data_IF_365578989873
#
_entry.id   IF_365578989873
#
_cell.length_a   1.000
_cell.length_b   1.000
_cell.length_c   1.000
_cell.angle_alpha   90.00
_cell.angle_beta   90.00
_cell.angle_gamma   90.00
#
_symmetry.space_group_name_H-M   'P 1'
#
loop_
_entity.id
_entity.type
_entity.pdbx_description
1 polymer ?
#
# COMPACT_ATOMS: atom_id res chain seq x y z
N UNK A 1 17.54 -58.91 73.36
CA UNK A 1 18.57 -57.53 73.01
C UNK A 1 19.75 -58.33 72.45
N UNK A 2 20.53 -57.03 71.47
CA UNK A 2 20.67 -55.76 71.26
C UNK A 2 20.96 -55.51 69.96
N UNK A 3 19.92 -54.54 69.55
CA UNK A 3 20.62 -53.26 69.37
C UNK A 3 22.17 -52.85 68.49
N UNK A 4 22.42 -52.61 67.29
CA UNK A 4 23.41 -51.90 66.83
C UNK A 4 22.83 -51.45 65.61
N UNK A 5 22.08 -50.45 64.74
CA UNK A 5 22.73 -49.06 64.36
C UNK A 5 24.48 -49.17 63.75
N UNK A 6 24.28 -49.08 62.69
CA UNK A 6 25.82 -48.89 62.01
C UNK A 6 24.88 -48.69 60.80
N UNK A 7 25.02 -47.14 60.28
CA UNK A 7 26.32 -45.87 59.55
C UNK A 7 25.95 -45.51 58.50
N UNK A 8 25.12 -44.71 58.70
CA UNK A 8 25.10 -43.35 57.52
C UNK A 8 26.40 -43.02 56.89
N UNK A 9 26.99 -43.79 55.90
CA UNK A 9 27.92 -43.22 55.04
C UNK A 9 28.12 -43.31 53.89
N UNK A 10 27.12 -43.11 53.19
CA UNK A 10 26.67 -42.28 52.00
C UNK A 10 27.84 -41.16 51.77
N UNK A 11 29.34 -41.02 51.36
CA UNK A 11 30.19 -39.69 51.42
C UNK A 11 30.00 -38.57 50.71
N UNK A 12 29.69 -36.89 51.66
CA UNK A 12 29.62 -35.61 50.91
C UNK A 12 30.51 -35.26 50.09
N UNK A 13 31.17 -36.37 48.97
CA UNK A 13 32.24 -36.40 48.39
C UNK A 13 31.21 -36.08 46.87
N UNK A 14 30.83 -37.62 46.83
CA UNK A 14 30.30 -37.76 45.36
C UNK A 14 29.29 -36.59 45.47
N UNK A 15 28.23 -36.26 45.93
CA UNK A 15 27.59 -35.47 45.47
C UNK A 15 28.24 -33.90 44.93
N UNK A 16 29.42 -33.86 45.45
CA UNK A 16 30.06 -32.84 45.22
C UNK A 16 30.77 -32.76 43.97
N UNK A 17 31.40 -34.08 43.75
CA UNK A 17 31.54 -34.05 42.31
C UNK A 17 30.60 -33.88 41.11
N UNK A 18 29.06 -34.33 41.04
CA UNK A 18 28.43 -34.55 41.12
C UNK A 18 27.49 -32.90 40.76
N UNK A 19 27.88 -31.68 41.43
CA UNK A 19 27.41 -30.48 41.38
C UNK A 19 28.97 -30.02 40.89
N UNK A 20 30.00 -30.25 41.02
CA UNK A 20 30.83 -29.82 39.87
C UNK A 20 30.81 -29.80 38.38
N UNK A 21 30.21 -30.70 38.43
CA UNK A 21 29.73 -31.53 36.56
C UNK A 21 28.67 -30.68 36.39
N UNK A 22 27.71 -30.89 36.82
CA UNK A 22 26.43 -30.18 36.76
C UNK A 22 26.70 -28.30 36.66
N UNK A 23 27.30 -28.03 37.29
CA UNK A 23 27.98 -26.25 36.75
C UNK A 23 28.16 -26.12 36.08
N UNK A 24 29.46 -27.65 35.70
CA UNK A 24 30.37 -27.00 34.63
C UNK A 24 29.76 -27.27 32.87
N UNK A 25 28.44 -28.55 32.94
CA UNK A 25 27.48 -28.51 31.93
C UNK A 25 26.69 -26.86 31.97
N UNK A 26 26.27 -26.26 32.57
CA UNK A 26 25.48 -25.28 33.06
C UNK A 26 26.28 -24.46 32.26
N UNK A 27 27.22 -24.06 32.38
CA UNK A 27 28.25 -22.78 31.99
C UNK A 27 28.28 -23.25 30.38
N UNK A 28 29.11 -24.24 30.05
CA UNK A 28 29.03 -24.53 28.60
C UNK A 28 27.51 -23.97 27.85
N UNK A 29 26.35 -24.82 28.42
CA UNK A 29 25.05 -24.45 27.77
C UNK A 29 25.11 -22.58 27.96
N UNK A 30 25.18 -22.18 28.48
CA UNK A 30 25.01 -20.53 28.81
C UNK A 30 26.41 -20.24 27.47
N UNK A 31 27.47 -20.29 27.56
CA UNK A 31 28.31 -20.17 27.06
C UNK A 31 27.81 -20.43 25.23
N UNK A 32 27.35 -21.54 24.83
CA UNK A 32 27.01 -22.14 23.46
C UNK A 32 25.11 -20.89 23.15
N UNK A 33 24.71 -20.85 24.36
CA UNK A 33 23.58 -19.96 23.75
C UNK A 33 24.08 -18.45 23.52
N UNK A 34 24.72 -18.02 24.45
CA UNK A 34 25.74 -16.75 23.93
C UNK A 34 26.00 -16.44 22.62
N UNK A 35 26.93 -18.05 22.05
CA UNK A 35 27.84 -17.42 21.24
C UNK A 35 25.97 -17.47 19.96
N UNK A 36 25.13 -18.31 20.07
CA UNK A 36 24.71 -18.95 19.57
C UNK A 36 23.54 -16.74 19.20
N UNK A 37 23.17 -16.96 19.98
CA UNK A 37 22.53 -14.95 20.23
C UNK A 37 23.81 -13.98 19.41
N UNK A 38 24.98 -14.16 19.28
CA UNK A 38 25.77 -12.73 18.87
C UNK A 38 25.75 -13.38 17.47
N UNK A 39 25.92 -14.54 16.87
CA UNK A 39 25.80 -15.25 15.74
C UNK A 39 24.30 -14.90 14.88
N UNK A 40 23.44 -14.86 15.65
CA UNK A 40 21.60 -14.83 14.81
C UNK A 40 21.52 -13.24 14.88
N UNK A 41 22.30 -12.20 15.81
CA UNK A 41 22.09 -11.03 15.67
C UNK A 41 23.41 -10.25 14.72
N UNK A 42 24.14 -10.99 14.65
CA UNK A 42 24.93 -10.55 13.09
C UNK A 42 24.92 -10.73 11.34
N UNK A 43 23.83 -11.91 11.70
CA UNK A 43 23.22 -12.28 10.83
C UNK A 43 22.08 -11.26 10.15
N UNK A 44 21.45 -10.72 11.30
CA UNK A 44 20.41 -9.93 11.05
C UNK A 44 20.72 -8.64 10.53
N UNK A 45 21.88 -8.30 11.28
CA UNK A 45 22.52 -7.14 10.58
C UNK A 45 22.68 -6.97 9.29
N UNK A 46 23.52 -8.17 8.62
CA UNK A 46 24.34 -8.03 7.70
C UNK A 46 22.68 -8.41 6.32
N UNK A 47 22.14 -8.65 6.81
CA UNK A 47 20.52 -9.20 5.88
C UNK A 47 20.08 -7.95 5.85
N UNK A 48 20.03 -6.91 6.70
CA UNK A 48 19.00 -5.74 6.87
C UNK A 48 20.22 -4.43 6.36
N UNK A 49 21.63 -4.57 5.96
CA UNK A 49 22.28 -3.84 5.37
C UNK A 49 22.53 -4.14 3.84
N UNK A 50 22.19 -5.37 3.57
CA UNK A 50 22.25 -5.45 2.19
C UNK A 50 20.70 -5.17 1.41
N UNK A 51 19.58 -5.41 2.73
CA UNK A 51 18.59 -4.90 2.22
C UNK A 51 18.30 -3.12 1.96
N UNK A 52 19.09 -2.60 2.54
CA UNK A 52 19.38 -1.05 2.29
C UNK A 52 19.71 -0.78 1.36
N UNK A 53 21.19 -1.80 1.10
CA UNK A 53 22.17 -1.10 0.28
C UNK A 53 21.09 -1.24 -1.35
N UNK A 54 20.48 -2.65 -1.64
CA UNK A 54 19.20 -3.09 -2.50
C UNK A 54 18.52 -1.68 -2.82
N UNK A 55 17.60 -1.46 -1.40
CA UNK A 55 16.71 0.00 -1.48
C UNK A 55 17.36 1.17 -2.13
N UNK A 56 18.66 1.86 -1.84
CA UNK A 56 19.18 2.54 -2.11
C UNK A 56 19.49 2.42 -3.81
N UNK A 57 19.80 1.48 -3.99
CA UNK A 57 20.54 0.79 -5.79
C UNK A 57 19.20 1.19 -6.73
N UNK A 58 17.93 0.91 -6.15
CA UNK A 58 16.60 0.81 -7.05
C UNK A 58 15.99 1.90 -6.94
N UNK A 59 16.22 3.46 -6.00
CA UNK A 59 15.76 4.47 -5.79
C UNK A 59 16.52 4.93 -6.46
N UNK A 60 17.81 5.36 -6.72
CA UNK A 60 19.09 5.67 -7.47
C UNK A 60 18.32 5.54 -9.01
N UNK A 61 18.24 3.93 -9.60
CA UNK A 61 18.04 3.82 -11.14
C UNK A 61 16.23 4.61 -11.42
N UNK A 62 15.83 3.99 -10.40
CA UNK A 62 14.47 5.05 -10.47
C UNK A 62 14.38 6.47 -10.64
N UNK A 63 15.35 7.27 -10.62
CA UNK A 63 15.39 8.32 -10.37
C UNK A 63 16.31 8.68 -11.43
N UNK A 64 17.14 7.97 -11.91
CA UNK A 64 17.72 8.58 -13.13
C UNK A 64 16.87 8.03 -14.48
N UNK A 65 16.31 6.99 -14.64
CA UNK A 65 14.80 6.62 -15.69
C UNK A 65 13.95 8.10 -15.15
N UNK A 66 13.68 8.28 -14.41
CA UNK A 66 12.42 9.57 -14.75
C UNK A 66 13.09 10.80 -14.97
N UNK A 67 14.69 10.84 -14.49
CA UNK A 67 15.09 12.27 -15.28
C UNK A 67 15.60 12.23 -16.35
N UNK A 68 15.82 10.52 -17.32
CA UNK A 68 15.78 10.65 -18.88
C UNK A 68 14.45 11.41 -19.40
N UNK A 69 13.41 10.01 -18.84
CA UNK A 69 11.88 10.68 -19.46
C UNK A 69 11.75 12.42 -19.34
N UNK A 70 11.81 12.74 -18.28
CA UNK A 70 11.59 14.14 -18.39
C UNK A 70 12.54 15.01 -19.41
N UNK A 71 13.65 14.61 -19.24
CA UNK A 71 14.60 15.80 -20.40
C UNK A 71 13.84 15.55 -21.89
N UNK A 72 13.63 13.95 -22.28
CA UNK A 72 13.16 13.91 -23.33
C UNK A 72 12.10 14.23 -23.52
N UNK A 73 10.77 14.33 -22.97
CA UNK A 73 9.46 15.31 -23.10
C UNK A 73 9.71 16.53 -23.46
N UNK A 74 10.85 16.91 -22.49
CA UNK A 74 11.52 18.72 -22.41
C UNK A 74 11.66 18.55 -24.26
N UNK A 75 12.61 17.84 -24.50
CA UNK A 75 13.23 18.38 -26.07
C UNK A 75 12.16 17.67 -26.55
N UNK A 76 10.70 17.25 -26.82
CA UNK A 76 10.08 17.08 -27.40
C UNK A 76 8.84 18.21 -27.76
N UNK A 77 8.73 19.16 -26.68
CA UNK A 77 8.14 20.03 -25.68
C UNK A 77 8.28 21.33 -26.97
N UNK A 78 9.87 21.53 -26.59
CA UNK A 78 10.52 22.65 -27.42
C UNK A 78 10.54 22.48 -28.84
N UNK A 79 10.99 21.47 -29.09
CA UNK A 79 10.54 21.42 -30.55
C UNK A 79 9.12 21.10 -31.64
N UNK A 80 8.43 20.57 -30.78
CA UNK A 80 7.17 21.59 -31.09
C UNK A 80 6.44 22.82 -30.73
N UNK A 81 7.20 23.61 -30.46
CA UNK A 81 7.04 25.10 -30.06
C UNK A 81 5.65 25.22 -29.12
N UNK A 82 5.25 26.91 -29.40
CA UNK A 82 4.27 27.12 -28.49
C UNK A 82 2.74 26.36 -28.69
N UNK A 83 2.61 25.98 -30.13
CA UNK A 83 2.08 25.67 -30.76
C UNK A 83 1.26 23.87 -30.28
N UNK A 84 2.74 23.23 -29.90
CA UNK A 84 2.73 21.98 -29.43
C UNK A 84 2.17 21.75 -28.39
N UNK A 85 2.09 23.08 -27.31
CA UNK A 85 1.45 23.03 -25.80
C UNK A 85 0.00 23.01 -26.24
N UNK A 86 -0.50 23.55 -27.02
CA UNK A 86 -2.74 23.78 -27.40
C UNK A 86 -2.61 21.83 -28.39
N UNK A 87 -1.85 21.78 -29.16
CA UNK A 87 -1.79 20.47 -29.64
C UNK A 87 -2.19 19.34 -28.67
N UNK A 88 -0.97 19.22 -27.59
CA UNK A 88 -1.07 17.83 -26.59
C UNK A 88 -2.40 18.27 -26.01
N UNK A 89 -2.86 19.19 -25.64
CA UNK A 89 -4.38 19.47 -24.80
C UNK A 89 -5.05 19.19 -26.07
N UNK A 90 -5.07 19.08 -26.96
CA UNK A 90 -6.16 18.54 -27.93
C UNK A 90 -6.85 16.99 -28.37
N UNK A 91 -5.20 16.60 -27.98
CA UNK A 91 -4.99 15.09 -28.13
C UNK A 91 -5.35 14.54 -26.87
N UNK A 92 -5.15 15.06 -25.79
CA UNK A 92 -5.60 14.83 -24.46
C UNK A 92 -7.10 14.70 -24.15
N UNK A 93 -7.62 15.45 -24.89
CA UNK A 93 -9.41 15.83 -25.24
C UNK A 93 -9.54 14.29 -25.41
N UNK A 94 -9.50 13.51 -26.48
CA UNK A 94 -9.65 12.09 -27.18
C UNK A 94 -9.48 11.09 -25.67
N UNK A 95 -8.53 11.39 -24.72
CA UNK A 95 -8.60 10.35 -23.52
C UNK A 95 -9.91 10.77 -22.58
N UNK A 96 -10.33 11.55 -23.03
CA UNK A 96 -12.05 12.08 -22.13
C UNK A 96 -12.93 11.45 -22.74
N UNK A 97 -13.56 10.30 -22.36
CA UNK A 97 -14.95 9.86 -22.38
C UNK A 97 -15.83 10.24 -21.63
N UNK A 98 -17.11 9.99 -22.12
CA UNK A 98 -18.81 10.40 -21.06
C UNK A 98 -18.90 9.48 -20.33
N UNK A 99 -18.80 9.58 -18.94
CA UNK A 99 -19.49 8.34 -17.97
C UNK A 99 -21.12 8.25 -18.03
N UNK A 100 -21.18 7.33 -17.31
CA UNK A 100 -22.84 6.96 -17.28
C UNK A 100 -23.33 7.73 -16.61
N UNK A 101 -22.37 8.68 -15.51
CA UNK A 101 -22.94 9.98 -15.04
C UNK A 101 -23.25 11.30 -15.91
N UNK A 102 -22.92 10.76 -17.34
CA UNK A 102 -22.83 12.33 -17.92
C UNK A 102 -22.29 12.98 -18.15
N UNK A 103 -20.95 12.89 -17.18
CA UNK A 103 -19.89 13.40 -16.94
C UNK A 103 -18.69 13.37 -17.77
N UNK A 104 -17.91 14.08 -18.21
CA UNK A 104 -16.47 14.11 -19.01
C UNK A 104 -15.61 13.45 -18.17
N UNK A 105 -14.87 12.15 -17.90
CA UNK A 105 -13.49 11.61 -17.51
C UNK A 105 -12.89 10.65 -18.11
N UNK A 106 -11.64 10.51 -17.60
CA UNK A 106 -10.30 9.87 -18.31
C UNK A 106 -10.71 8.85 -18.66
N UNK A 107 -10.24 7.98 -19.63
CA UNK A 107 -10.48 6.92 -19.98
C UNK A 107 -9.38 5.53 -19.39
N UNK A 108 -9.37 5.99 -17.98
CA UNK A 108 -8.29 5.16 -17.59
C UNK A 108 -8.71 3.90 -16.65
N UNK A 109 -8.39 2.29 -17.00
CA UNK A 109 -9.33 1.74 -16.52
C UNK A 109 -9.72 1.86 -14.73
N UNK A 110 -9.13 2.52 -14.14
CA UNK A 110 -9.83 2.75 -12.89
C UNK A 110 -10.50 3.53 -12.74
N UNK A 111 -10.60 4.38 -13.95
CA UNK A 111 -11.85 5.77 -13.83
C UNK A 111 -13.58 4.81 -14.21
N UNK A 112 -13.01 4.24 -15.07
CA UNK A 112 -14.22 3.22 -15.86
C UNK A 112 -14.43 1.81 -15.16
N UNK A 113 -13.45 1.62 -14.36
CA UNK A 113 -14.17 0.44 -12.89
C UNK A 113 -15.47 1.86 -11.67
N UNK A 114 -14.62 2.75 -11.84
CA UNK A 114 -15.32 3.64 -10.84
C UNK A 114 -16.23 4.42 -11.29
N UNK A 115 -16.94 4.09 -12.34
CA UNK A 115 -17.77 5.20 -13.52
C UNK A 115 -18.98 4.87 -12.55
N UNK A 116 -19.74 3.71 -11.84
CA UNK A 116 -20.85 4.38 -11.33
C UNK A 116 -20.84 4.19 -9.70
N UNK A 117 -19.68 4.37 -9.64
CA UNK A 117 -19.45 4.86 -8.03
C UNK A 117 -19.37 6.02 -7.48
N UNK A 118 -20.50 7.16 -6.52
CA UNK A 118 -20.45 8.61 -5.92
C UNK A 118 -19.16 8.74 -5.40
N UNK A 119 -19.00 10.04 -5.20
CA UNK A 119 -17.62 10.18 -4.87
C UNK A 119 -17.56 9.73 -3.22
N UNK A 120 -18.36 9.67 -2.61
CA UNK A 120 -18.85 9.25 -0.84
C UNK A 120 -18.16 7.99 -1.20
N UNK A 121 -18.70 6.56 -2.13
CA UNK A 121 -18.30 5.85 -2.35
C UNK A 121 -17.06 5.30 -2.51
N UNK A 122 -16.56 5.99 -3.54
CA UNK A 122 -15.01 6.14 -3.60
C UNK A 122 -14.08 6.65 -2.94
N UNK A 123 -14.55 7.84 -1.62
CA UNK A 123 -13.81 7.92 -0.81
C UNK A 123 -13.64 6.59 0.52
N UNK A 124 -14.59 5.37 0.45
CA UNK A 124 -15.06 4.41 1.56
C UNK A 124 -14.02 3.42 0.98
N UNK A 125 -14.36 3.39 -0.40
CA UNK A 125 -13.75 2.26 -1.31
C UNK A 125 -12.24 2.32 -0.99
N UNK A 126 -11.62 3.68 -1.36
CA UNK A 126 -10.10 4.17 -1.54
C UNK A 126 -9.42 3.89 0.20
N UNK A 127 -9.97 4.36 1.06
CA UNK A 127 -9.62 4.03 2.48
C UNK A 127 -9.43 2.61 2.82
N UNK A 128 -10.40 1.69 2.47
CA UNK A 128 -10.72 0.13 2.59
C UNK A 128 -9.42 -0.47 2.15
N UNK A 129 -9.24 -0.36 0.13
CA UNK A 129 -8.20 -0.79 -0.19
C UNK A 129 -7.05 -0.34 -0.32
N UNK A 130 -6.72 0.64 0.16
CA UNK A 130 -5.28 1.80 1.25
C UNK A 130 -5.28 1.22 1.85
N UNK A 131 -6.06 0.59 3.13
CA UNK A 131 -5.89 0.35 4.28
C UNK A 131 -5.58 1.71 5.04
N UNK A 132 -6.32 2.98 4.74
CA UNK A 132 -6.08 3.96 5.73
C UNK A 132 -6.74 4.34 6.59
N UNK A 133 -6.34 4.24 8.02
CA UNK A 133 -7.17 4.53 9.11
C UNK A 133 -7.98 5.92 9.17
N UNK A 134 -7.87 7.08 8.59
CA UNK A 134 -8.12 7.88 7.89
C UNK A 134 -7.99 9.09 7.05
N UNK A 135 -9.25 9.69 6.25
CA UNK A 135 -9.33 10.23 5.25
C UNK A 135 -8.08 11.54 4.96
N UNK A 136 -7.02 11.15 4.35
CA UNK A 136 -5.79 12.58 4.27
C UNK A 136 -6.21 14.05 3.89
N UNK A 137 -7.38 13.66 3.29
CA UNK A 137 -7.77 14.81 2.28
C UNK A 137 -9.61 15.05 3.39
N UNK A 138 -9.88 15.23 4.16
CA UNK A 138 -11.15 15.26 5.37
C UNK A 138 -11.46 16.74 4.79
N UNK A 139 -9.92 17.77 5.40
CA UNK A 139 -10.41 19.24 5.06
C UNK A 139 -11.17 19.54 3.49
N UNK A 140 -10.47 18.78 2.27
CA UNK A 140 -11.67 19.18 1.13
C UNK A 140 -12.81 19.00 1.02
N UNK A 141 -13.68 19.62 -0.26
CA UNK A 141 -14.72 18.80 -0.52
C UNK A 141 -15.15 17.63 -1.02
N UNK A 142 -15.88 16.77 -0.74
CA UNK A 142 -15.83 15.58 -1.21
C UNK A 142 -16.26 14.76 -2.69
N UNK A 143 -15.80 15.85 -3.47
CA UNK A 143 -15.72 15.71 -4.89
C UNK A 143 -14.03 15.72 -5.17
N UNK A 144 -13.57 16.85 -4.16
CA UNK A 144 -12.21 16.67 -4.46
C UNK A 144 -11.34 15.70 -3.49
N UNK A 145 -12.02 15.11 -2.52
CA UNK A 145 -11.79 14.28 -1.60
C UNK A 145 -11.42 13.07 -2.47
N UNK A 146 -12.82 12.75 -3.26
CA UNK A 146 -12.80 11.82 -4.10
C UNK A 146 -12.01 11.41 -5.03
N UNK A 147 -11.32 12.92 -6.04
CA UNK A 147 -10.57 13.05 -7.13
C UNK A 147 -9.16 12.74 -6.33
N UNK A 148 -8.39 13.03 -5.35
CA UNK A 148 -7.60 13.13 -4.98
C UNK A 148 -6.68 11.30 -3.94
N UNK A 149 -8.32 10.51 -3.92
CA UNK A 149 -8.30 9.61 -3.12
C UNK A 149 -7.54 8.61 -4.44
N UNK A 150 -8.96 9.20 -5.80
CA UNK A 150 -8.19 8.27 -7.36
C UNK A 150 -7.02 8.20 -7.74
N UNK A 151 -6.44 9.85 -7.85
CA UNK A 151 -4.90 10.03 -7.76
C UNK A 151 -3.62 9.13 -7.10
N UNK A 152 -4.24 8.95 -5.62
CA UNK A 152 -3.32 7.99 -4.90
C UNK A 152 -3.81 6.66 -5.20
N UNK A 153 -4.85 6.23 -5.55
CA UNK A 153 -5.38 4.63 -6.06
C UNK A 153 -4.50 4.48 -7.37
N UNK A 154 -4.37 5.37 -8.47
CA UNK A 154 -3.66 5.25 -9.71
C UNK A 154 -2.28 5.08 -9.33
N UNK A 155 -1.61 6.06 -8.43
CA UNK A 155 -0.05 5.99 -8.22
C UNK A 155 -0.04 4.76 -7.40
N UNK A 156 -0.50 3.70 -6.70
CA UNK A 156 -0.58 2.60 -5.89
C UNK A 156 -0.22 1.09 -6.50
N UNK A 157 -1.45 1.38 -7.98
CA UNK A 157 -1.65 1.00 -8.91
C UNK A 157 -0.32 0.01 -10.04
N UNK A 158 0.41 1.83 -10.10
CA UNK A 158 1.41 1.98 -11.11
C UNK A 158 2.50 1.72 -9.89
N UNK A 159 2.39 1.53 -8.74
CA UNK A 159 3.40 0.53 -8.36
C UNK A 159 2.86 -0.92 -7.54
N UNK A 160 2.19 -1.55 -8.19
CA UNK A 160 1.94 -2.76 -8.25
C UNK A 160 1.77 -2.94 -6.31
N UNK A 161 1.23 -1.82 -5.55
CA UNK A 161 0.56 -2.04 -4.52
C UNK A 161 -0.52 -2.50 -3.98
N UNK A 162 -1.47 -2.09 -5.46
CA UNK A 162 -2.67 -2.53 -5.74
C UNK A 162 -2.95 -3.11 -6.71
N UNK A 163 -3.51 -3.81 -6.88
CA UNK A 163 -4.38 -4.15 -8.38
C UNK A 163 -5.99 -3.74 -8.83
N UNK A 164 -6.32 -3.66 -10.02
CA UNK A 164 -7.93 -3.36 -10.55
C UNK A 164 -8.48 -4.56 -10.08
N UNK A 165 -8.05 -5.79 -9.82
CA UNK A 165 -9.06 -6.40 -9.61
C UNK A 165 -9.37 -6.62 -7.73
N UNK A 166 -8.29 -6.46 -7.03
CA UNK A 166 -8.28 -5.28 -6.01
C UNK A 166 -9.75 -4.80 -5.52
N UNK A 167 -9.66 -3.36 -6.50
CA UNK A 167 -10.66 -2.68 -5.95
C UNK A 167 -11.92 -3.05 -6.92
N UNK A 168 -11.94 -3.57 -7.62
CA UNK A 168 -13.31 -4.35 -8.39
C UNK A 168 -13.89 -5.23 -7.39
N UNK A 169 -12.97 -6.19 -6.47
CA UNK A 169 -13.39 -7.47 -5.28
C UNK A 169 -13.75 -6.48 -4.24
N UNK A 170 -13.22 -4.69 -4.11
CA UNK A 170 -13.96 -4.12 -2.83
C UNK A 170 -14.98 -3.41 -3.25
N UNK A 171 -14.95 -3.15 -4.64
CA UNK A 171 -16.26 -1.78 -4.54
C UNK A 171 -17.50 -3.17 -5.10
N UNK A 172 -17.42 -4.21 -5.28
CA UNK A 172 -18.86 -5.28 -5.45
C UNK A 172 -18.56 -5.56 -4.17
N UNK A 173 -17.80 -6.27 -3.17
CA UNK A 173 -18.37 -7.11 -1.88
C UNK A 173 -18.94 -5.56 -0.84
N UNK A 174 -18.27 -4.26 -1.12
CA UNK A 174 -18.70 -3.27 -0.16
C UNK A 174 -19.84 -2.52 -0.84
N UNK A 175 -20.45 -2.82 -1.71
CA UNK A 175 -21.95 -2.33 -2.88
C UNK A 175 -21.58 -1.07 -3.01
N UNK A 176 -20.00 -0.57 -2.97
CA UNK A 176 -20.40 1.02 -3.44
C UNK A 176 -21.05 1.65 -4.77
N UNK A 177 -20.91 0.88 -5.22
CA UNK A 177 -21.90 1.30 -6.56
C UNK A 177 -23.27 1.58 -6.75
N UNK A 178 -23.74 2.51 -7.94
CA UNK A 178 -24.87 3.32 -7.81
C UNK A 178 -25.73 2.24 -8.19
N UNK A 179 -26.68 2.01 -7.68
CA UNK A 179 -27.89 1.16 -8.37
C UNK A 179 -28.38 1.67 -10.16
N UNK A 180 -28.83 0.91 -10.34
CA UNK A 180 -29.46 1.33 -11.77
C UNK A 180 -30.89 2.45 -11.48
N UNK A 181 -31.57 2.17 -10.81
CA UNK A 181 -32.31 2.70 -10.47
C UNK A 181 -31.90 4.55 -9.66
N UNK A 182 -30.99 4.83 -9.07
CA UNK A 182 -30.65 5.50 -8.39
C UNK A 182 -29.46 6.38 -9.96
N UNK A 183 -29.31 5.70 -11.05
CA UNK A 183 -28.59 6.37 -12.03
C UNK A 183 -29.73 6.63 -12.81
N UNK A 184 -30.71 6.06 -13.07
CA UNK A 184 -32.40 6.66 -13.85
C UNK A 184 -32.70 8.12 -12.67
N UNK A 185 -32.77 8.00 -11.93
CA UNK A 185 -33.19 9.12 -11.20
C UNK A 185 -32.28 10.58 -11.37
N UNK A 186 -30.97 10.31 -11.48
CA UNK A 186 -30.18 11.50 -11.60
C UNK A 186 -29.98 11.70 -13.46
N UNK A 187 -30.17 10.99 -13.99
CA UNK A 187 -30.02 11.45 -15.36
C UNK A 187 -31.73 12.47 -15.84
N UNK A 188 -32.97 11.68 -14.78
CA UNK A 188 -34.35 12.45 -15.03
C UNK A 188 -33.97 14.01 -14.02
N UNK A 189 -33.47 13.93 -12.98
CA UNK A 189 -33.14 15.50 -12.73
C UNK A 189 -32.02 16.47 -13.74
N UNK A 190 -31.27 15.56 -13.71
CA UNK A 190 -30.37 16.43 -14.76
C UNK A 190 -31.27 16.92 -16.08
N UNK A 191 -32.07 16.37 -16.61
CA UNK A 191 -33.10 16.74 -17.89
C UNK A 191 -33.83 17.63 -17.35
N UNK A 192 -34.45 17.58 -15.99
CA UNK A 192 -35.44 18.77 -15.59
C UNK A 192 -34.53 19.69 -15.39
N UNK A 193 -33.45 20.28 -14.53
CA UNK A 193 -32.56 20.90 -13.89
C UNK A 193 -32.46 21.81 -15.44
N UNK A 194 -31.68 20.92 -16.87
CA UNK A 194 -31.65 21.73 -18.15
C UNK A 194 -32.68 22.46 -18.88
N UNK A 195 -33.59 21.49 -18.96
CA UNK A 195 -34.75 22.29 -19.29
C UNK A 195 -35.55 23.32 -19.06
N UNK A 196 -34.95 23.65 -17.57
CA UNK A 196 -35.25 25.06 -16.59
C UNK A 196 -34.70 25.74 -16.75
N UNK A 197 -33.36 25.86 -17.19
CA UNK A 197 -32.44 26.65 -17.65
C UNK A 197 -32.44 27.26 -18.86
N UNK A 198 -33.20 26.55 -19.58
CA UNK A 198 -33.18 26.75 -20.92
C UNK A 198 -35.13 27.80 -21.06
N UNK A 199 -35.35 27.65 -20.60
CA UNK A 199 -36.71 28.02 -20.11
C UNK A 199 -36.94 29.51 -19.19
N UNK A 200 -35.41 29.73 -18.59
CA UNK A 200 -35.47 31.34 -18.23
C UNK A 200 -34.56 31.90 -19.03
#
# INVERSE_FOLDING_TARGET
MSKADAEKTTSPKLDAEARAAAKAEREAAKAAKLAEREAAKAAKIAEREAAAQAKEAAKAERAAARAAAKAEREARLAEAGPQGKMFALRDAKKNYVKSATGQLRTNDELAQTLDAVPPTGVIRLALEVLQLSANPYSRLNGGQQSMNLRNKLRGAIKRNVVTIAQVVKARDAGGYALTAEDLAKRTVRKAKEQSEVVAA
#
